data_IF_950494938167
#
_entry.id   IF_950494938167
#
_cell.length_a   1.000
_cell.length_b   1.000
_cell.length_c   1.000
_cell.angle_alpha   90.00
_cell.angle_beta   90.00
_cell.angle_gamma   90.00
#
_symmetry.space_group_name_H-M   'P 1'
#
loop_
_entity.id
_entity.type
_entity.pdbx_description
1 polymer ?
2 polymer ?
3 branched ?
4 non-polymer ?
5 water ?
#
# COMPACT_ATOMS: atom_id res chain seq x y z
N UNK A 1 -8.97 -5.73 -2.31
CA UNK A 1 -10.27 -5.44 -1.68
C UNK A 1 -10.95 -6.74 -1.27
N UNK A 2 -11.24 -6.86 0.02
CA UNK A 2 -11.89 -8.04 0.58
C UNK A 2 -13.37 -7.75 0.77
N UNK A 3 -14.23 -8.63 0.25
CA UNK A 3 -15.66 -8.48 0.46
C UNK A 3 -16.35 -7.46 -0.43
N UNK A 4 -15.71 -7.06 -1.52
CA UNK A 4 -16.31 -6.08 -2.43
C UNK A 4 -17.01 -6.74 -3.59
N UNK A 5 -17.11 -5.99 -4.69
CA UNK A 5 -17.71 -6.49 -5.92
C UNK A 5 -16.85 -6.01 -7.07
N UNK A 6 -17.08 -6.59 -8.25
CA UNK A 6 -16.37 -6.14 -9.44
C UNK A 6 -16.87 -4.76 -9.81
N UNK A 7 -15.96 -3.83 -10.08
CA UNK A 7 -16.38 -2.60 -10.73
C UNK A 7 -16.83 -2.90 -12.16
N UNK A 8 -17.78 -2.11 -12.65
CA UNK A 8 -18.08 -2.17 -14.07
C UNK A 8 -16.85 -1.70 -14.85
N UNK A 9 -16.62 -2.24 -16.05
CA UNK A 9 -15.38 -1.92 -16.77
C UNK A 9 -15.28 -0.42 -17.02
N UNK A 10 -14.16 0.16 -16.58
CA UNK A 10 -13.85 1.57 -16.76
C UNK A 10 -14.86 2.49 -16.08
N UNK A 11 -15.53 2.01 -15.03
CA UNK A 11 -16.40 2.89 -14.26
C UNK A 11 -15.65 4.00 -13.53
N UNK A 12 -14.37 3.80 -13.23
CA UNK A 12 -13.58 4.74 -12.43
C UNK A 12 -12.35 5.05 -13.26
N UNK A 13 -12.49 5.89 -14.30
CA UNK A 13 -11.41 6.03 -15.29
C UNK A 13 -10.19 6.79 -14.79
N UNK A 14 -10.22 7.34 -13.57
CA UNK A 14 -9.06 7.92 -12.92
C UNK A 14 -8.22 6.87 -12.21
N UNK A 15 -8.67 5.62 -12.16
CA UNK A 15 -7.97 4.60 -11.37
C UNK A 15 -6.72 4.11 -12.09
N UNK A 16 -5.62 3.98 -11.35
CA UNK A 16 -4.30 3.71 -11.90
C UNK A 16 -3.72 2.49 -11.23
N UNK A 17 -3.04 1.64 -12.00
CA UNK A 17 -2.25 0.53 -11.47
C UNK A 17 -0.77 0.89 -11.58
N UNK A 18 -0.05 0.87 -10.46
CA UNK A 18 1.40 0.98 -10.46
C UNK A 18 2.00 -0.41 -10.52
N UNK A 19 2.93 -0.62 -11.43
CA UNK A 19 3.43 -1.96 -11.65
C UNK A 19 4.94 -1.98 -11.66
N UNK A 20 5.49 -3.08 -11.13
CA UNK A 20 6.87 -3.46 -11.30
C UNK A 20 6.96 -4.49 -12.41
N UNK A 21 8.17 -5.01 -12.64
CA UNK A 21 8.30 -6.10 -13.60
C UNK A 21 7.41 -7.28 -13.19
N UNK A 22 7.31 -7.53 -11.88
CA UNK A 22 6.43 -8.55 -11.33
C UNK A 22 4.96 -8.18 -11.26
N UNK A 23 4.56 -7.04 -11.80
CA UNK A 23 3.15 -6.69 -11.93
C UNK A 23 2.69 -5.65 -10.93
N UNK A 24 1.37 -5.61 -10.73
CA UNK A 24 0.70 -4.63 -9.87
C UNK A 24 1.22 -4.68 -8.44
N UNK A 25 1.57 -3.52 -7.87
CA UNK A 25 1.98 -3.46 -6.47
C UNK A 25 1.28 -2.41 -5.63
N UNK A 26 0.67 -1.39 -6.25
CA UNK A 26 -0.04 -0.32 -5.54
C UNK A 26 -1.00 0.33 -6.52
N UNK A 27 -2.04 0.97 -5.98
CA UNK A 27 -2.90 1.79 -6.82
C UNK A 27 -2.46 3.26 -6.82
N UNK A 28 -3.12 4.06 -7.66
CA UNK A 28 -2.92 5.50 -7.71
C UNK A 28 -4.14 6.13 -8.38
N UNK A 29 -4.16 7.46 -8.41
CA UNK A 29 -5.25 8.24 -8.98
C UNK A 29 -4.68 9.22 -9.99
N UNK A 30 -5.28 9.31 -11.18
CA UNK A 30 -4.87 10.31 -12.15
C UNK A 30 -5.43 11.68 -11.72
N UNK A 31 -4.56 12.65 -11.45
CA UNK A 31 -5.00 13.95 -10.98
C UNK A 31 -4.71 15.06 -11.96
N UNK A 32 -4.01 14.76 -13.04
CA UNK A 32 -3.79 15.61 -14.20
C UNK A 32 -3.31 14.68 -15.30
N UNK A 33 -3.34 15.10 -16.56
CA UNK A 33 -2.92 14.16 -17.60
C UNK A 33 -1.50 13.65 -17.43
N UNK A 34 -0.63 14.41 -16.73
CA UNK A 34 0.77 14.03 -16.56
C UNK A 34 1.16 13.82 -15.09
N UNK A 35 0.18 13.60 -14.21
CA UNK A 35 0.46 13.41 -12.79
C UNK A 35 -0.49 12.37 -12.19
N UNK A 36 0.06 11.48 -11.37
CA UNK A 36 -0.76 10.59 -10.57
C UNK A 36 -0.39 10.78 -9.11
N UNK A 37 -1.32 10.40 -8.24
CA UNK A 37 -1.22 10.55 -6.80
C UNK A 37 -1.33 9.18 -6.14
N UNK A 38 -0.43 8.87 -5.21
CA UNK A 38 -0.44 7.57 -4.54
C UNK A 38 -0.02 7.77 -3.08
N UNK A 39 0.26 6.66 -2.41
CA UNK A 39 0.78 6.72 -1.05
C UNK A 39 2.30 6.79 -1.09
N UNK A 40 2.88 7.62 -0.22
CA UNK A 40 4.33 7.73 -0.19
C UNK A 40 5.01 6.41 0.20
N UNK A 41 4.39 5.61 1.06
CA UNK A 41 5.04 4.35 1.42
C UNK A 41 5.13 3.38 0.24
N UNK A 42 4.32 3.57 -0.81
CA UNK A 42 4.36 2.67 -1.96
C UNK A 42 5.67 2.74 -2.72
N UNK A 43 6.26 3.94 -2.80
CA UNK A 43 7.43 4.15 -3.64
C UNK A 43 8.65 4.55 -2.84
N UNK A 44 8.55 4.55 -1.50
CA UNK A 44 9.67 5.00 -0.67
C UNK A 44 10.94 4.20 -0.91
N UNK A 45 10.80 2.90 -1.18
CA UNK A 45 11.94 2.03 -1.28
C UNK A 45 12.14 1.45 -2.68
N UNK A 46 11.33 1.89 -3.65
CA UNK A 46 11.45 1.36 -5.00
C UNK A 46 12.24 2.33 -5.84
N UNK A 47 12.83 1.83 -6.92
CA UNK A 47 13.48 2.70 -7.89
C UNK A 47 12.41 3.30 -8.80
N UNK A 48 12.38 4.63 -8.86
CA UNK A 48 11.40 5.32 -9.69
C UNK A 48 11.39 4.78 -11.12
N UNK A 49 12.56 4.41 -11.65
CA UNK A 49 12.63 3.94 -13.02
C UNK A 49 12.01 2.55 -13.20
N UNK A 50 11.82 1.80 -12.13
CA UNK A 50 11.22 0.49 -12.24
C UNK A 50 9.70 0.52 -12.30
N UNK A 51 9.08 1.69 -12.12
CA UNK A 51 7.64 1.78 -12.00
C UNK A 51 7.02 2.06 -13.36
N UNK A 52 6.03 1.25 -13.72
CA UNK A 52 5.19 1.49 -14.88
C UNK A 52 3.83 1.96 -14.40
N UNK A 53 3.36 3.06 -14.96
CA UNK A 53 2.08 3.65 -14.59
C UNK A 53 1.06 3.26 -15.66
N UNK A 54 0.06 2.47 -15.28
CA UNK A 54 -0.86 1.89 -16.25
C UNK A 54 -2.22 2.55 -16.07
N UNK A 55 -2.65 3.29 -17.09
CA UNK A 55 -3.94 3.97 -17.10
C UNK A 55 -4.90 3.21 -17.99
N UNK A 56 -6.20 3.34 -17.70
CA UNK A 56 -7.23 2.76 -18.55
C UNK A 56 -7.38 1.27 -18.40
N UNK A 57 -6.93 0.69 -17.29
CA UNK A 57 -6.98 -0.75 -17.11
C UNK A 57 -8.26 -1.15 -16.38
N UNK A 58 -8.66 -2.39 -16.59
CA UNK A 58 -9.78 -2.95 -15.87
C UNK A 58 -9.41 -4.33 -15.35
N UNK A 59 -9.01 -5.21 -16.28
CA UNK A 59 -8.62 -6.58 -15.96
C UNK A 59 -7.12 -6.69 -16.18
N UNK A 60 -6.37 -6.85 -15.08
CA UNK A 60 -4.92 -6.85 -15.18
C UNK A 60 -4.39 -8.10 -15.87
N UNK A 61 -5.21 -9.14 -16.00
CA UNK A 61 -4.81 -10.37 -16.67
C UNK A 61 -5.00 -10.31 -18.19
N UNK A 62 -5.57 -9.23 -18.72
CA UNK A 62 -5.81 -9.09 -20.15
C UNK A 62 -4.85 -8.07 -20.74
N UNK A 63 -4.63 -8.18 -22.06
CA UNK A 63 -3.90 -7.19 -22.82
C UNK A 63 -4.94 -6.20 -23.36
N UNK A 64 -5.17 -5.16 -22.61
CA UNK A 64 -6.30 -4.30 -22.92
C UNK A 64 -5.85 -3.15 -23.82
N UNK A 65 -6.49 -2.96 -24.98
CA UNK A 65 -6.09 -1.86 -25.88
C UNK A 65 -6.43 -0.50 -25.32
N UNK A 66 -7.34 -0.43 -24.36
CA UNK A 66 -7.67 0.83 -23.68
C UNK A 66 -6.50 1.39 -22.90
N UNK A 67 -5.43 0.62 -22.67
CA UNK A 67 -4.40 1.06 -21.73
C UNK A 67 -3.44 2.06 -22.33
N UNK A 68 -2.99 3.00 -21.48
CA UNK A 68 -1.88 3.88 -21.76
C UNK A 68 -0.87 3.70 -20.64
N UNK A 69 0.39 3.51 -21.01
CA UNK A 69 1.43 3.15 -20.04
C UNK A 69 2.49 4.23 -20.06
N UNK A 70 2.86 4.72 -18.88
CA UNK A 70 3.84 5.78 -18.73
C UNK A 70 4.91 5.35 -17.73
N UNK A 71 6.05 6.03 -17.82
CA UNK A 71 7.10 5.94 -16.82
C UNK A 71 6.98 7.11 -15.86
N UNK A 72 7.72 7.04 -14.75
CA UNK A 72 7.77 8.11 -13.76
C UNK A 72 9.03 8.93 -13.97
N UNK A 73 8.88 10.25 -14.11
CA UNK A 73 10.05 11.11 -14.21
C UNK A 73 10.60 11.54 -12.86
N UNK A 74 9.73 11.84 -11.89
CA UNK A 74 10.18 12.24 -10.56
C UNK A 74 8.99 12.21 -9.62
N UNK A 75 9.29 12.28 -8.32
CA UNK A 75 8.22 12.23 -7.34
C UNK A 75 8.30 13.48 -6.48
N UNK A 76 7.16 13.84 -5.90
CA UNK A 76 7.03 14.98 -5.00
C UNK A 76 6.37 14.49 -3.72
N UNK A 77 6.97 14.82 -2.58
CA UNK A 77 6.34 14.49 -1.30
C UNK A 77 6.20 15.75 -0.45
N UNK A 78 5.50 15.60 0.67
CA UNK A 78 5.27 16.72 1.57
C UNK A 78 5.27 16.22 3.01
N UNK A 79 6.46 15.88 3.50
CA UNK A 79 6.63 15.57 4.90
C UNK A 79 6.23 14.16 5.30
N UNK A 80 6.35 13.19 4.39
CA UNK A 80 6.03 11.81 4.76
C UNK A 80 6.86 11.37 5.95
N UNK A 81 6.19 10.80 6.95
CA UNK A 81 6.82 10.34 8.18
C UNK A 81 6.55 8.85 8.30
N UNK A 82 7.54 7.99 7.98
CA UNK A 82 7.28 6.54 8.00
C UNK A 82 6.98 5.97 9.37
N UNK A 83 7.49 6.58 10.45
CA UNK A 83 7.31 6.01 11.78
C UNK A 83 5.87 6.20 12.25
N UNK A 84 5.30 7.36 12.00
CA UNK A 84 3.95 7.68 12.43
C UNK A 84 2.93 7.60 11.32
N UNK A 85 3.34 7.19 10.11
CA UNK A 85 2.47 7.14 8.94
C UNK A 85 1.66 8.43 8.76
N UNK A 86 2.37 9.56 8.84
CA UNK A 86 1.76 10.86 8.59
C UNK A 86 2.16 11.37 7.21
N UNK A 87 1.24 12.13 6.60
CA UNK A 87 1.46 12.75 5.29
C UNK A 87 1.88 11.70 4.27
N UNK A 88 1.12 10.61 4.23
CA UNK A 88 1.42 9.45 3.40
C UNK A 88 0.86 9.68 1.99
N UNK A 89 1.48 10.63 1.29
CA UNK A 89 1.00 11.05 -0.02
C UNK A 89 2.21 11.34 -0.91
N UNK A 90 2.12 10.94 -2.17
CA UNK A 90 3.16 11.25 -3.12
C UNK A 90 2.50 11.59 -4.44
N UNK A 91 3.09 12.53 -5.17
CA UNK A 91 2.70 12.82 -6.55
C UNK A 91 3.81 12.33 -7.48
N UNK A 92 3.43 11.56 -8.48
CA UNK A 92 4.35 11.03 -9.47
C UNK A 92 4.13 11.77 -10.78
N UNK A 93 5.17 12.45 -11.28
CA UNK A 93 5.08 13.10 -12.58
C UNK A 93 5.38 12.10 -13.68
N UNK A 94 4.52 12.04 -14.68
CA UNK A 94 4.68 11.07 -15.76
C UNK A 94 5.61 11.61 -16.84
N UNK A 95 6.13 10.68 -17.65
CA UNK A 95 7.00 11.07 -18.77
C UNK A 95 6.21 11.55 -19.99
N UNK A 96 4.95 11.91 -19.78
CA UNK A 96 4.13 12.44 -20.85
C UNK A 96 2.76 12.73 -20.30
N UNK A 97 1.85 13.08 -21.20
CA UNK A 97 0.48 13.39 -20.84
C UNK A 97 -0.45 12.33 -21.40
N UNK A 98 -1.30 11.78 -20.54
CA UNK A 98 -2.33 10.86 -20.99
C UNK A 98 -3.29 11.56 -21.95
N UNK A 99 -3.83 10.79 -22.89
CA UNK A 99 -4.92 11.23 -23.73
C UNK A 99 -6.24 10.91 -23.01
N UNK A 100 -7.05 11.94 -22.78
CA UNK A 100 -8.29 11.78 -22.03
C UNK A 100 -9.36 11.23 -22.96
N UNK A 101 -10.00 10.14 -22.55
CA UNK A 101 -11.07 9.53 -23.33
C UNK A 101 -12.04 8.89 -22.34
N UNK A 102 -12.94 8.03 -22.85
CA UNK A 102 -13.94 7.44 -21.96
C UNK A 102 -13.26 6.67 -20.82
N UNK A 103 -12.13 6.01 -21.11
CA UNK A 103 -11.50 5.09 -20.17
C UNK A 103 -10.37 5.69 -19.33
N UNK A 104 -9.95 6.93 -19.60
CA UNK A 104 -8.84 7.58 -18.90
C UNK A 104 -9.26 9.02 -18.64
N UNK A 105 -9.55 9.37 -17.38
CA UNK A 105 -10.03 10.69 -17.04
C UNK A 105 -9.40 11.15 -15.74
N UNK A 106 -9.35 12.46 -15.56
CA UNK A 106 -8.78 13.09 -14.38
C UNK A 106 -9.81 13.12 -13.26
N UNK A 107 -9.38 12.76 -12.06
CA UNK A 107 -10.26 12.79 -10.90
C UNK A 107 -10.51 14.22 -10.44
N UNK A 108 -11.60 14.39 -9.69
CA UNK A 108 -11.92 15.66 -9.07
C UNK A 108 -11.66 15.57 -7.57
N UNK A 109 -11.05 16.61 -7.03
CA UNK A 109 -10.62 16.66 -5.65
C UNK A 109 -11.49 17.61 -4.83
N UNK A 110 -11.57 17.41 -3.52
CA UNK A 110 -12.35 18.34 -2.69
C UNK A 110 -11.64 19.67 -2.50
N UNK A 111 -12.31 20.61 -1.83
CA UNK A 111 -11.64 21.84 -1.44
C UNK A 111 -10.75 21.59 -0.23
N UNK A 112 -9.70 22.39 -0.12
CA UNK A 112 -8.78 22.32 1.01
C UNK A 112 -9.54 22.40 2.32
N UNK A 113 -9.19 21.52 3.26
CA UNK A 113 -9.74 21.55 4.59
C UNK A 113 -11.08 20.89 4.78
N UNK A 114 -11.78 20.51 3.70
CA UNK A 114 -13.04 19.80 3.84
C UNK A 114 -12.86 18.53 4.65
N UNK A 115 -13.70 18.36 5.67
CA UNK A 115 -13.67 17.16 6.51
C UNK A 115 -14.97 16.40 6.34
N UNK A 116 -14.87 15.08 6.29
CA UNK A 116 -16.04 14.23 6.21
C UNK A 116 -16.46 13.82 7.61
N UNK A 117 -17.76 13.89 7.87
CA UNK A 117 -18.25 13.52 9.17
C UNK A 117 -18.51 12.04 9.29
N UNK A 118 -18.72 11.62 10.53
CA UNK A 118 -19.10 10.25 10.82
C UNK A 118 -20.36 9.88 10.04
N UNK A 119 -20.27 8.80 9.28
CA UNK A 119 -21.41 8.25 8.57
C UNK A 119 -21.48 8.57 7.09
N UNK A 120 -20.60 9.41 6.56
CA UNK A 120 -20.59 9.67 5.13
C UNK A 120 -20.30 8.37 4.37
N UNK A 121 -21.07 8.13 3.30
CA UNK A 121 -20.96 6.91 2.51
C UNK A 121 -20.00 7.11 1.35
N UNK A 122 -19.01 6.22 1.25
CA UNK A 122 -17.92 6.34 0.29
C UNK A 122 -17.71 5.01 -0.43
N UNK A 123 -16.82 5.05 -1.40
CA UNK A 123 -16.48 3.88 -2.18
C UNK A 123 -14.96 3.72 -2.19
N UNK A 124 -14.49 2.57 -1.72
CA UNK A 124 -13.09 2.20 -1.86
C UNK A 124 -12.96 1.30 -3.08
N UNK A 125 -11.73 1.17 -3.60
CA UNK A 125 -11.52 0.41 -4.82
C UNK A 125 -10.06 0.02 -4.92
N UNK A 126 -9.78 -0.99 -5.74
CA UNK A 126 -8.41 -1.40 -5.98
C UNK A 126 -8.30 -2.81 -6.47
N UNK A 127 -7.06 -3.18 -6.83
CA UNK A 127 -6.75 -4.53 -7.30
C UNK A 127 -6.01 -5.39 -6.26
N UNK A 128 -6.05 -5.01 -4.98
CA UNK A 128 -5.37 -5.76 -3.94
C UNK A 128 -6.01 -7.13 -3.71
N UNK A 129 -5.47 -7.85 -2.72
CA UNK A 129 -5.91 -9.23 -2.44
C UNK A 129 -7.43 -9.32 -2.27
N UNK A 130 -8.01 -10.39 -2.82
CA UNK A 130 -9.45 -10.67 -2.65
C UNK A 130 -9.79 -11.23 -1.28
N UNK A 131 -8.80 -11.61 -0.49
CA UNK A 131 -8.99 -12.09 0.86
C UNK A 131 -7.62 -12.15 1.51
N UNK A 132 -7.62 -12.32 2.83
CA UNK A 132 -6.36 -12.31 3.58
C UNK A 132 -5.37 -13.33 3.04
N UNK A 133 -5.86 -14.48 2.60
CA UNK A 133 -5.00 -15.55 2.11
C UNK A 133 -5.22 -15.83 0.62
N UNK A 134 -5.61 -14.82 -0.14
CA UNK A 134 -5.88 -14.95 -1.56
C UNK A 134 -4.90 -14.09 -2.35
N UNK A 135 -4.92 -14.25 -3.68
CA UNK A 135 -4.07 -13.46 -4.54
C UNK A 135 -4.70 -12.13 -4.91
N UNK A 136 -3.93 -11.29 -5.62
CA UNK A 136 -4.48 -10.00 -6.05
C UNK A 136 -5.62 -10.22 -7.03
N UNK A 137 -6.50 -9.20 -7.10
CA UNK A 137 -7.64 -9.23 -8.01
C UNK A 137 -7.17 -9.16 -9.45
N UNK A 138 -7.93 -9.78 -10.33
CA UNK A 138 -7.75 -9.57 -11.76
C UNK A 138 -8.59 -8.38 -12.22
N UNK A 139 -9.85 -8.37 -11.85
CA UNK A 139 -10.79 -7.29 -12.18
C UNK A 139 -10.79 -6.27 -11.05
N UNK A 140 -10.80 -4.99 -11.41
CA UNK A 140 -10.88 -3.93 -10.41
C UNK A 140 -12.08 -4.15 -9.49
N UNK A 141 -11.86 -4.03 -8.20
CA UNK A 141 -12.89 -4.25 -7.19
C UNK A 141 -13.32 -2.92 -6.57
N UNK A 142 -14.56 -2.85 -6.09
CA UNK A 142 -15.02 -1.70 -5.33
C UNK A 142 -15.79 -2.18 -4.11
N UNK A 143 -15.93 -1.30 -3.12
CA UNK A 143 -16.50 -1.66 -1.83
C UNK A 143 -17.18 -0.46 -1.20
N UNK A 144 -18.45 -0.59 -0.82
CA UNK A 144 -19.14 0.47 -0.10
C UNK A 144 -18.61 0.53 1.32
N UNK A 145 -18.13 1.70 1.74
CA UNK A 145 -17.63 1.88 3.10
C UNK A 145 -18.22 3.15 3.69
N UNK A 146 -18.11 3.27 5.00
CA UNK A 146 -18.66 4.39 5.75
C UNK A 146 -17.54 5.07 6.56
N UNK A 147 -17.52 6.40 6.53
CA UNK A 147 -16.53 7.14 7.32
C UNK A 147 -16.86 7.00 8.80
N UNK A 148 -15.85 6.73 9.61
CA UNK A 148 -15.99 6.64 11.05
C UNK A 148 -14.96 7.56 11.71
N UNK A 149 -15.35 8.15 12.84
CA UNK A 149 -14.44 8.97 13.63
C UNK A 149 -13.96 8.28 14.90
N UNK A 150 -14.65 7.25 15.37
CA UNK A 150 -14.15 6.45 16.48
C UNK A 150 -13.13 5.43 15.96
N UNK A 151 -12.12 5.15 16.80
CA UNK A 151 -10.98 4.32 16.45
C UNK A 151 -10.16 4.90 15.31
N UNK A 152 -10.25 6.22 15.10
CA UNK A 152 -9.45 6.90 14.11
C UNK A 152 -8.53 7.90 14.81
N UNK A 153 -7.93 8.79 14.02
CA UNK A 153 -7.19 9.92 14.55
C UNK A 153 -7.37 11.07 13.56
N UNK A 154 -7.14 12.29 14.02
CA UNK A 154 -7.45 13.44 13.19
C UNK A 154 -6.59 13.50 11.93
N UNK A 155 -5.43 12.84 11.93
CA UNK A 155 -4.51 12.83 10.80
C UNK A 155 -4.93 11.88 9.69
N UNK A 156 -6.05 11.19 9.82
CA UNK A 156 -6.48 10.24 8.80
C UNK A 156 -7.98 10.35 8.57
N UNK A 157 -8.42 9.88 7.40
CA UNK A 157 -9.81 9.55 7.15
C UNK A 157 -9.93 8.04 7.33
N UNK A 158 -10.80 7.59 8.23
CA UNK A 158 -10.95 6.15 8.47
C UNK A 158 -12.33 5.66 8.04
N UNK A 159 -12.37 4.45 7.49
CA UNK A 159 -13.60 3.90 6.94
C UNK A 159 -13.80 2.48 7.46
N UNK A 160 -15.06 2.04 7.47
CA UNK A 160 -15.42 0.76 8.05
C UNK A 160 -16.61 0.19 7.29
N UNK A 161 -16.68 -1.14 7.21
CA UNK A 161 -17.86 -1.85 6.74
C UNK A 161 -18.45 -2.52 7.97
N UNK A 162 -19.51 -1.95 8.52
CA UNK A 162 -19.96 -2.35 9.84
C UNK A 162 -20.49 -3.78 9.82
N UNK A 163 -20.03 -4.59 10.77
CA UNK A 163 -20.50 -5.96 10.90
C UNK A 163 -19.86 -6.97 9.95
N UNK A 164 -19.01 -6.53 9.02
CA UNK A 164 -18.46 -7.45 8.03
C UNK A 164 -16.94 -7.41 8.06
N UNK A 165 -16.33 -8.57 7.77
CA UNK A 165 -14.88 -8.63 7.57
C UNK A 165 -14.61 -8.25 6.12
N UNK A 166 -14.55 -6.95 5.87
CA UNK A 166 -14.36 -6.41 4.53
C UNK A 166 -13.52 -5.15 4.64
N UNK A 167 -12.71 -4.89 3.63
CA UNK A 167 -11.82 -3.74 3.66
C UNK A 167 -10.72 -3.84 2.63
N UNK A 168 -9.79 -2.88 2.67
CA UNK A 168 -8.66 -2.91 1.74
C UNK A 168 -7.66 -3.99 2.16
N UNK A 169 -6.83 -4.43 1.21
CA UNK A 169 -5.85 -5.46 1.51
C UNK A 169 -4.62 -5.22 0.64
N UNK A 170 -3.65 -6.14 0.72
CA UNK A 170 -2.34 -5.85 0.13
C UNK A 170 -2.45 -5.68 -1.38
N UNK A 171 -1.84 -4.60 -1.89
CA UNK A 171 -2.02 -4.17 -3.26
C UNK A 171 -2.99 -3.02 -3.43
N UNK A 172 -3.75 -2.69 -2.39
CA UNK A 172 -4.66 -1.56 -2.43
C UNK A 172 -4.05 -0.25 -1.94
N UNK A 173 -2.90 -0.27 -1.25
CA UNK A 173 -2.18 0.96 -0.93
C UNK A 173 -2.17 1.91 -2.11
N UNK A 174 -2.35 3.19 -1.81
CA UNK A 174 -2.32 4.21 -2.84
C UNK A 174 -3.61 4.40 -3.61
N UNK A 175 -4.59 3.53 -3.44
CA UNK A 175 -5.83 3.61 -4.20
C UNK A 175 -6.77 4.67 -3.62
N UNK A 176 -7.64 5.25 -4.44
CA UNK A 176 -8.52 6.34 -3.97
C UNK A 176 -9.69 5.84 -3.14
N UNK A 177 -10.11 6.71 -2.22
CA UNK A 177 -11.42 6.67 -1.56
C UNK A 177 -12.27 7.77 -2.18
N UNK A 178 -13.42 7.41 -2.77
CA UNK A 178 -14.30 8.35 -3.47
C UNK A 178 -15.52 8.61 -2.61
N UNK A 179 -15.77 9.89 -2.29
CA UNK A 179 -16.92 10.30 -1.49
C UNK A 179 -17.58 11.47 -2.20
N UNK A 180 -18.86 11.34 -2.54
CA UNK A 180 -19.60 12.40 -3.24
C UNK A 180 -18.95 12.75 -4.56
N UNK A 181 -18.38 11.76 -5.24
CA UNK A 181 -17.67 11.97 -6.50
C UNK A 181 -16.29 12.59 -6.40
N UNK A 182 -15.77 12.84 -5.20
CA UNK A 182 -14.48 13.48 -5.01
C UNK A 182 -13.51 12.54 -4.30
N UNK A 183 -12.22 12.69 -4.58
CA UNK A 183 -11.19 11.82 -3.98
C UNK A 183 -10.85 12.40 -2.62
N UNK A 184 -11.33 11.78 -1.55
CA UNK A 184 -11.03 12.23 -0.20
C UNK A 184 -9.95 11.43 0.50
N UNK A 185 -9.56 10.27 -0.03
CA UNK A 185 -8.60 9.42 0.67
C UNK A 185 -7.66 8.71 -0.27
N UNK A 186 -6.49 8.36 0.26
CA UNK A 186 -5.51 7.49 -0.40
C UNK A 186 -5.22 6.37 0.57
N UNK A 187 -5.40 5.11 0.14
CA UNK A 187 -5.27 4.00 1.08
C UNK A 187 -3.87 3.97 1.70
N UNK A 188 -3.81 4.00 3.03
CA UNK A 188 -2.54 4.15 3.75
C UNK A 188 -2.20 2.98 4.65
N UNK A 189 -3.06 2.58 5.59
CA UNK A 189 -2.71 1.43 6.43
C UNK A 189 -3.94 0.76 6.99
N UNK A 190 -3.75 -0.50 7.39
CA UNK A 190 -4.77 -1.31 8.04
C UNK A 190 -4.28 -1.63 9.45
N UNK A 191 -5.23 -2.00 10.30
CA UNK A 191 -4.94 -2.31 11.69
C UNK A 191 -5.59 -3.64 12.04
N UNK A 192 -4.79 -4.54 12.62
CA UNK A 192 -5.28 -5.86 12.95
C UNK A 192 -5.33 -6.80 11.77
N UNK A 193 -4.48 -6.58 10.77
CA UNK A 193 -4.57 -7.30 9.52
C UNK A 193 -5.68 -6.76 8.63
N UNK A 194 -5.72 -7.27 7.39
CA UNK A 194 -6.76 -6.87 6.45
C UNK A 194 -8.13 -7.31 6.94
N UNK A 195 -9.15 -6.49 6.68
CA UNK A 195 -10.55 -6.92 6.78
C UNK A 195 -10.85 -7.56 8.13
N UNK A 196 -10.38 -6.88 9.19
CA UNK A 196 -10.49 -7.45 10.53
C UNK A 196 -11.93 -7.49 11.02
N UNK A 197 -12.79 -6.63 10.51
CA UNK A 197 -14.11 -6.46 11.10
C UNK A 197 -14.09 -5.82 12.47
N UNK A 198 -12.92 -5.33 12.90
CA UNK A 198 -12.73 -4.71 14.22
C UNK A 198 -12.25 -3.28 14.14
N UNK A 199 -11.31 -2.98 13.24
CA UNK A 199 -10.71 -1.66 13.14
C UNK A 199 -10.92 -1.09 11.75
N UNK A 200 -11.11 0.21 11.64
CA UNK A 200 -11.28 0.83 10.32
C UNK A 200 -9.97 0.88 9.55
N UNK A 201 -10.10 1.03 8.23
CA UNK A 201 -8.97 1.28 7.36
C UNK A 201 -8.62 2.77 7.40
N UNK A 202 -7.34 3.10 7.31
CA UNK A 202 -6.90 4.49 7.37
C UNK A 202 -6.48 4.96 5.98
N UNK A 203 -6.98 6.14 5.59
CA UNK A 203 -6.64 6.78 4.34
C UNK A 203 -5.91 8.08 4.62
N UNK A 204 -4.91 8.40 3.79
CA UNK A 204 -4.31 9.73 3.84
C UNK A 204 -5.39 10.76 3.51
N UNK A 205 -5.52 11.86 4.30
CA UNK A 205 -6.62 12.80 4.09
C UNK A 205 -6.34 13.81 2.98
N UNK A 206 -6.85 13.52 1.79
CA UNK A 206 -6.48 14.27 0.59
C UNK A 206 -6.81 15.75 0.74
N UNK A 207 -7.97 16.06 1.29
CA UNK A 207 -8.41 17.46 1.42
C UNK A 207 -7.44 18.31 2.23
N UNK A 208 -6.62 17.72 3.10
CA UNK A 208 -5.61 18.50 3.82
C UNK A 208 -4.43 18.89 2.93
N UNK A 209 -4.29 18.28 1.76
CA UNK A 209 -3.14 18.50 0.89
C UNK A 209 -3.51 19.20 -0.41
N UNK A 210 -4.76 19.66 -0.55
CA UNK A 210 -5.24 20.19 -1.83
C UNK A 210 -4.42 21.41 -2.25
N UNK A 211 -4.20 22.34 -1.32
CA UNK A 211 -3.34 23.50 -1.63
C UNK A 211 -1.99 23.03 -2.16
N UNK A 212 -1.35 22.10 -1.44
CA UNK A 212 -0.07 21.56 -1.90
C UNK A 212 -0.20 20.87 -3.25
N UNK A 213 -1.19 19.99 -3.42
CA UNK A 213 -1.35 19.28 -4.69
C UNK A 213 -1.46 20.26 -5.84
N UNK A 214 -2.27 21.30 -5.67
CA UNK A 214 -2.48 22.27 -6.74
C UNK A 214 -1.18 22.98 -7.11
N UNK A 215 -0.33 23.27 -6.14
CA UNK A 215 0.93 23.93 -6.46
C UNK A 215 1.85 23.05 -7.30
N UNK A 216 1.82 21.72 -7.11
CA UNK A 216 2.69 20.86 -7.92
C UNK A 216 2.16 20.74 -9.33
N UNK A 217 0.86 20.46 -9.47
CA UNK A 217 0.35 20.22 -10.80
C UNK A 217 -0.03 21.50 -11.52
N UNK A 218 -0.24 22.62 -10.78
CA UNK A 218 -0.69 23.92 -11.29
C UNK A 218 -1.88 23.83 -12.27
N UNK B 3 12.11 -19.60 -6.56
CA UNK B 3 12.44 -19.39 -5.16
C UNK B 3 13.70 -18.54 -5.01
N UNK B 4 13.75 -17.74 -3.95
CA UNK B 4 14.85 -16.85 -3.66
C UNK B 4 15.31 -17.08 -2.23
N UNK B 5 16.63 -17.11 -2.02
CA UNK B 5 17.20 -17.32 -0.69
C UNK B 5 17.80 -16.01 -0.22
N UNK B 6 17.20 -15.44 0.82
CA UNK B 6 17.53 -14.10 1.31
C UNK B 6 18.43 -14.23 2.52
N UNK B 7 19.61 -13.61 2.53
CA UNK B 7 20.44 -13.62 3.73
C UNK B 7 19.75 -12.91 4.89
N UNK B 8 19.92 -13.46 6.09
CA UNK B 8 19.38 -12.87 7.30
C UNK B 8 20.35 -13.12 8.44
N UNK B 9 20.32 -12.23 9.42
CA UNK B 9 21.03 -12.39 10.68
C UNK B 9 20.05 -12.20 11.83
N UNK B 10 20.29 -12.88 12.95
CA UNK B 10 19.47 -12.76 14.15
C UNK B 10 20.34 -12.26 15.29
N UNK B 11 19.91 -11.16 15.91
CA UNK B 11 20.53 -10.65 17.13
C UNK B 11 19.50 -10.72 18.26
N UNK B 12 19.87 -11.39 19.36
CA UNK B 12 19.03 -11.55 20.53
C UNK B 12 19.77 -10.97 21.73
N UNK B 13 19.19 -9.94 22.34
CA UNK B 13 19.80 -9.23 23.47
C UNK B 13 21.21 -8.75 23.13
N UNK B 14 21.33 -8.04 22.00
CA UNK B 14 22.59 -7.53 21.53
C UNK B 14 23.51 -8.54 20.90
N UNK B 15 23.28 -9.83 21.10
CA UNK B 15 24.21 -10.88 20.66
C UNK B 15 23.89 -11.35 19.26
N UNK B 16 24.90 -11.38 18.39
CA UNK B 16 24.78 -11.90 17.04
C UNK B 16 25.76 -13.04 16.85
N UNK B 17 25.46 -13.92 15.88
CA UNK B 17 26.25 -15.13 15.63
C UNK B 17 27.04 -15.02 14.32
N UNK B 18 28.11 -15.79 14.19
CA UNK B 18 28.97 -15.69 13.00
C UNK B 18 28.56 -16.52 11.78
N UNK B 19 27.45 -17.27 11.83
CA UNK B 19 27.09 -18.14 10.71
C UNK B 19 26.47 -17.32 9.58
N UNK B 20 26.36 -17.93 8.40
CA UNK B 20 25.62 -17.37 7.28
C UNK B 20 24.34 -18.18 7.09
N UNK B 21 23.20 -17.52 7.10
CA UNK B 21 21.92 -18.18 6.99
C UNK B 21 21.07 -17.48 5.94
N UNK B 22 20.22 -18.26 5.28
CA UNK B 22 19.29 -17.71 4.30
C UNK B 22 17.90 -18.30 4.51
N UNK B 23 16.90 -17.48 4.25
CA UNK B 23 15.53 -17.93 4.33
C UNK B 23 14.94 -18.01 2.94
N UNK B 24 14.10 -18.98 2.70
CA UNK B 24 13.46 -19.21 1.41
C UNK B 24 12.24 -18.30 1.29
N UNK B 25 12.23 -17.45 0.26
CA UNK B 25 11.14 -16.52 -0.01
C UNK B 25 10.65 -16.76 -1.41
N UNK B 26 9.32 -16.73 -1.60
CA UNK B 26 8.75 -16.92 -2.92
C UNK B 26 8.99 -15.69 -3.78
N UNK B 27 9.49 -15.90 -4.99
CA UNK B 27 9.53 -14.87 -6.03
C UNK B 27 8.47 -15.12 -7.09
N UNK B 28 7.50 -15.98 -6.81
CA UNK B 28 6.48 -16.31 -7.80
C UNK B 28 5.51 -15.16 -8.00
N UNK B 29 5.27 -14.38 -6.95
CA UNK B 29 4.43 -13.20 -7.00
C UNK B 29 5.05 -12.16 -6.08
N UNK B 30 4.55 -10.93 -6.16
CA UNK B 30 4.99 -9.91 -5.22
C UNK B 30 4.52 -10.26 -3.80
N UNK B 31 5.27 -9.78 -2.80
CA UNK B 31 5.02 -10.16 -1.42
C UNK B 31 4.65 -8.91 -0.62
N UNK B 32 4.13 -9.15 0.59
CA UNK B 32 3.75 -8.13 1.55
C UNK B 32 4.63 -8.21 2.79
N UNK B 33 4.55 -7.18 3.64
CA UNK B 33 5.23 -7.25 4.92
C UNK B 33 4.55 -8.21 5.90
N UNK B 34 3.26 -8.47 5.72
CA UNK B 34 2.62 -9.53 6.49
C UNK B 34 3.25 -10.88 6.17
N UNK B 35 3.49 -11.14 4.87
CA UNK B 35 4.19 -12.35 4.48
C UNK B 35 5.60 -12.41 5.08
N UNK B 36 6.33 -11.30 5.01
CA UNK B 36 7.68 -11.27 5.53
C UNK B 36 7.70 -11.43 7.05
N UNK B 37 6.74 -10.83 7.76
CA UNK B 37 6.61 -11.06 9.20
C UNK B 37 6.53 -12.54 9.52
N UNK B 38 5.67 -13.25 8.79
CA UNK B 38 5.51 -14.68 9.03
C UNK B 38 6.82 -15.43 8.79
N UNK B 39 7.58 -15.03 7.76
CA UNK B 39 8.87 -15.69 7.51
C UNK B 39 9.87 -15.38 8.62
N UNK B 40 9.94 -14.12 9.05
CA UNK B 40 10.82 -13.74 10.15
C UNK B 40 10.43 -14.48 11.43
N UNK B 41 9.14 -14.52 11.75
CA UNK B 41 8.71 -15.22 12.96
C UNK B 41 9.01 -16.70 12.87
N UNK B 42 8.95 -17.27 11.66
CA UNK B 42 9.28 -18.67 11.46
C UNK B 42 10.72 -18.99 11.87
N UNK B 43 11.67 -18.13 11.52
CA UNK B 43 13.04 -18.45 11.91
C UNK B 43 13.31 -18.10 13.36
N UNK B 44 12.64 -17.07 13.90
CA UNK B 44 12.80 -16.80 15.33
C UNK B 44 12.35 -18.00 16.14
N UNK B 45 11.27 -18.65 15.71
CA UNK B 45 10.76 -19.82 16.43
C UNK B 45 11.68 -21.03 16.25
N UNK B 46 12.10 -21.31 15.02
CA UNK B 46 12.88 -22.52 14.76
C UNK B 46 14.31 -22.39 15.26
N UNK B 47 14.90 -21.20 15.14
CA UNK B 47 16.32 -21.04 15.45
C UNK B 47 16.59 -20.49 16.84
N UNK B 48 15.61 -19.86 17.48
CA UNK B 48 15.83 -19.31 18.82
C UNK B 48 14.74 -19.67 19.81
N UNK B 49 13.74 -20.45 19.42
CA UNK B 49 12.68 -20.80 20.36
C UNK B 49 11.82 -19.63 20.78
N UNK B 50 11.78 -18.56 20.00
CA UNK B 50 11.00 -17.37 20.30
C UNK B 50 9.69 -17.46 19.54
N UNK B 51 8.60 -17.70 20.25
CA UNK B 51 7.31 -17.87 19.61
C UNK B 51 6.59 -16.54 19.43
N UNK B 52 5.44 -16.60 18.74
CA UNK B 52 4.63 -15.40 18.51
C UNK B 52 4.23 -14.74 19.81
N UNK B 53 3.79 -15.54 20.78
CA UNK B 53 3.39 -14.97 22.06
C UNK B 53 4.59 -14.47 22.85
N UNK B 54 5.75 -15.12 22.72
CA UNK B 54 6.98 -14.59 23.33
C UNK B 54 7.26 -13.17 22.85
N UNK B 55 7.00 -12.90 21.56
CA UNK B 55 7.27 -11.56 21.03
C UNK B 55 6.37 -10.51 21.65
N UNK B 56 5.14 -10.90 22.03
CA UNK B 56 4.24 -9.97 22.71
C UNK B 56 4.84 -9.44 24.00
N UNK B 57 5.70 -10.23 24.66
CA UNK B 57 6.27 -9.82 25.93
C UNK B 57 7.69 -9.29 25.80
N UNK B 58 8.28 -9.35 24.60
CA UNK B 58 9.61 -8.80 24.41
C UNK B 58 9.58 -7.28 24.54
N UNK B 59 10.69 -6.72 25.03
CA UNK B 59 10.78 -5.27 25.12
C UNK B 59 10.83 -4.64 23.73
N UNK B 60 11.63 -5.22 22.83
CA UNK B 60 11.68 -4.75 21.46
C UNK B 60 11.82 -5.94 20.52
N UNK B 61 11.16 -5.87 19.37
CA UNK B 61 11.22 -6.93 18.37
C UNK B 61 11.02 -6.27 17.01
N UNK B 62 12.05 -6.26 16.18
CA UNK B 62 11.96 -5.60 14.89
C UNK B 62 12.84 -6.36 13.90
N UNK B 63 12.67 -6.03 12.63
CA UNK B 63 13.64 -6.41 11.62
C UNK B 63 13.77 -5.27 10.63
N UNK B 64 14.91 -5.25 9.96
CA UNK B 64 15.20 -4.23 8.96
C UNK B 64 15.44 -4.92 7.64
N UNK B 65 14.69 -4.54 6.63
CA UNK B 65 14.87 -5.06 5.28
C UNK B 65 15.77 -4.08 4.55
N UNK B 66 16.93 -4.58 4.10
CA UNK B 66 17.85 -3.80 3.28
C UNK B 66 17.59 -4.14 1.82
N UNK B 67 17.24 -3.13 1.04
CA UNK B 67 17.00 -3.32 -0.38
C UNK B 67 18.29 -3.05 -1.16
N UNK B 68 18.42 -3.71 -2.31
CA UNK B 68 19.66 -3.61 -3.07
C UNK B 68 19.97 -2.21 -3.55
N UNK B 69 18.96 -1.33 -3.64
CA UNK B 69 19.22 0.06 -4.02
C UNK B 69 19.69 0.91 -2.84
N UNK B 70 20.01 0.29 -1.70
CA UNK B 70 20.46 1.04 -0.54
C UNK B 70 19.36 1.58 0.35
N UNK B 71 18.10 1.44 -0.03
CA UNK B 71 17.01 1.81 0.85
C UNK B 71 16.82 0.74 1.94
N UNK B 72 16.11 1.12 2.99
CA UNK B 72 15.80 0.17 4.05
C UNK B 72 14.44 0.50 4.64
N UNK B 73 13.81 -0.52 5.18
CA UNK B 73 12.54 -0.40 5.88
C UNK B 73 12.67 -1.11 7.22
N UNK B 74 12.36 -0.41 8.30
CA UNK B 74 12.31 -1.03 9.61
C UNK B 74 10.87 -1.47 9.89
N UNK B 75 10.70 -2.72 10.29
CA UNK B 75 9.38 -3.28 10.59
C UNK B 75 9.33 -3.65 12.06
N UNK B 76 8.30 -3.18 12.76
CA UNK B 76 8.13 -3.54 14.16
C UNK B 76 7.27 -4.78 14.25
N UNK B 77 7.84 -5.84 14.80
CA UNK B 77 7.14 -7.11 14.92
C UNK B 77 6.06 -7.10 15.99
N UNK B 78 6.05 -6.10 16.87
CA UNK B 78 5.01 -5.98 17.88
C UNK B 78 3.82 -5.17 17.40
N UNK B 79 3.83 -4.72 16.16
CA UNK B 79 2.77 -3.86 15.62
C UNK B 79 1.83 -4.67 14.75
N UNK B 80 0.52 -4.43 14.90
CA UNK B 80 -0.45 -5.03 14.00
C UNK B 80 -0.93 -4.03 12.96
N UNK B 81 -0.17 -2.96 12.74
CA UNK B 81 -0.48 -1.98 11.71
C UNK B 81 0.38 -2.29 10.49
N UNK B 82 -0.25 -2.42 9.32
CA UNK B 82 0.44 -2.78 8.09
C UNK B 82 0.06 -1.80 7.00
N UNK B 83 1.04 -1.43 6.20
CA UNK B 83 0.72 -0.71 4.96
C UNK B 83 0.35 -1.74 3.89
N UNK B 84 -0.77 -1.59 3.21
CA UNK B 84 -1.21 -2.63 2.27
C UNK B 84 -0.59 -2.56 0.86
N UNK B 85 0.75 -2.53 0.81
CA UNK B 85 1.49 -2.49 -0.44
C UNK B 85 2.18 -3.83 -0.71
N UNK B 86 2.58 -4.02 -1.96
CA UNK B 86 3.36 -5.19 -2.38
C UNK B 86 4.73 -4.71 -2.86
N UNK B 87 5.71 -5.61 -2.81
CA UNK B 87 7.06 -5.33 -3.31
C UNK B 87 7.68 -6.65 -3.77
N UNK B 88 8.80 -6.54 -4.48
CA UNK B 88 9.45 -7.72 -5.04
C UNK B 88 10.47 -8.27 -4.06
N UNK B 89 10.43 -9.58 -3.85
CA UNK B 89 11.43 -10.24 -3.02
C UNK B 89 12.81 -10.18 -3.66
N UNK B 90 12.88 -9.99 -4.98
CA UNK B 90 14.17 -9.94 -5.67
C UNK B 90 14.94 -8.68 -5.34
N UNK B 91 14.28 -7.64 -4.83
CA UNK B 91 14.95 -6.41 -4.48
C UNK B 91 15.54 -6.43 -3.08
N UNK B 92 15.40 -7.52 -2.33
CA UNK B 92 15.86 -7.60 -0.95
C UNK B 92 17.33 -8.01 -0.93
N UNK B 93 18.16 -7.19 -0.30
CA UNK B 93 19.58 -7.52 -0.14
C UNK B 93 19.81 -8.43 1.06
N UNK B 94 19.23 -8.08 2.20
CA UNK B 94 19.41 -8.83 3.44
C UNK B 94 18.37 -8.35 4.46
N UNK B 95 18.19 -9.15 5.51
CA UNK B 95 17.23 -8.87 6.58
C UNK B 95 17.95 -9.01 7.91
N UNK B 96 17.95 -7.95 8.73
CA UNK B 96 18.56 -7.97 10.06
C UNK B 96 17.47 -8.04 11.11
N UNK B 97 17.39 -9.16 11.83
CA UNK B 97 16.35 -9.43 12.83
C UNK B 97 16.91 -9.13 14.22
N UNK B 98 16.17 -8.36 15.02
CA UNK B 98 16.69 -7.93 16.32
C UNK B 98 15.62 -8.02 17.40
N UNK B 99 15.84 -8.87 18.41
CA UNK B 99 14.90 -9.02 19.51
C UNK B 99 15.62 -8.76 20.83
N UNK B 100 14.96 -8.02 21.71
CA UNK B 100 15.43 -7.81 23.09
C UNK B 100 14.27 -7.98 24.09
#
# INVERSE_FOLDING_TARGET
IVGGRRARPHAWPFMVSLQLRGGHFCGATLIAPNFVMSAAHCVANVNVRAVRVVLGAHNLSRREPTRQVFAVQRIFENGYDPVNLLNDIVILQLNGSATINANVQVAQLPAQGRRLGNGVQCLAMGWGLLGRNRGIASVLQELNVTVVTSLCRRSNVCTLVRGRQAGVCFGDSGSPLVCNGLIHGIASFVRGGCASGLYPDAFAPVAQFVNWIDSIIQ
GSTRYVPYTIAVNGTSTPILSKLKISNKQLISYKYLNDKVKSVLKSERGISDLDLKFAKQAKYTVYFKNGKKQVVNLKSDIFTPNLFSAKDIKKIDIDVKQYTKSKKK
#
